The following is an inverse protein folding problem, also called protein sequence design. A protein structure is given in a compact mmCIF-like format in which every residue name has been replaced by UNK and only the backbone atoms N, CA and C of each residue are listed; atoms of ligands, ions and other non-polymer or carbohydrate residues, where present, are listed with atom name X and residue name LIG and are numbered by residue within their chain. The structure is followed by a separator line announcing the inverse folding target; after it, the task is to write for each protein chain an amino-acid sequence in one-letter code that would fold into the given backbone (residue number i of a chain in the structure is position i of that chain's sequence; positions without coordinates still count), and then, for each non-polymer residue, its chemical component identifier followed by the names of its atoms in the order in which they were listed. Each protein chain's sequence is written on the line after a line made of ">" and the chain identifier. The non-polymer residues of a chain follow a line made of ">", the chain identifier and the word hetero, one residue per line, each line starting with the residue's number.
data_IF_502658516698
#
_entry.id   IF_502658516698
#
_cell.length_a   1.000
_cell.length_b   1.000
_cell.length_c   1.000
_cell.angle_alpha   90.00
_cell.angle_beta   90.00
_cell.angle_gamma   90.00
#
_symmetry.space_group_name_H-M   'P 1'
#
loop_
_entity.id
_entity.type
_entity.pdbx_description
1 polymer ?
#
# COMPACT_ATOMS: atom_id res chain seq x y z
N UNK A 1 -22.10 51.12 -34.11
CA UNK A 1 -20.69 50.07 -34.52
C UNK A 1 -20.30 50.32 -35.74
N UNK A 2 -19.07 49.92 -35.74
CA UNK A 2 -18.43 50.01 -37.97
C UNK A 2 -18.68 48.25 -37.56
N UNK A 3 -19.09 48.08 -38.87
CA UNK A 3 -18.90 46.48 -39.84
C UNK A 3 -17.69 46.24 -40.21
N UNK A 4 -16.51 45.54 -39.38
CA UNK A 4 -15.56 45.44 -40.11
C UNK A 4 -15.90 43.97 -40.38
N UNK A 5 -15.61 44.25 -41.90
CA UNK A 5 -15.54 42.57 -43.17
C UNK A 5 -14.34 42.25 -42.83
N UNK A 6 -14.84 41.02 -42.15
CA UNK A 6 -13.40 39.75 -41.96
C UNK A 6 -12.62 39.58 -42.92
N UNK A 7 -12.15 40.17 -43.97
CA UNK A 7 -11.20 39.32 -45.15
C UNK A 7 -9.95 38.76 -44.13
N UNK A 8 -10.10 36.91 -44.31
CA UNK A 8 -9.49 36.32 -43.91
C UNK A 8 -8.03 36.79 -44.57
N UNK A 9 -7.52 36.97 -44.37
CA UNK A 9 -5.45 37.38 -44.35
C UNK A 9 -4.80 36.36 -45.00
N UNK A 10 -4.75 35.66 -46.10
CA UNK A 10 -4.06 34.53 -45.90
C UNK A 10 -2.58 34.97 -46.28
N UNK A 11 -1.54 34.11 -45.80
CA UNK A 11 -0.01 34.32 -45.57
C UNK A 11 0.25 33.76 -47.18
N UNK A 12 1.31 34.27 -47.74
CA UNK A 12 2.12 33.90 -49.00
C UNK A 12 3.40 33.64 -48.74
N UNK A 13 4.02 32.32 -49.18
CA UNK A 13 4.84 31.96 -49.04
C UNK A 13 6.28 32.92 -49.22
N UNK A 14 7.28 33.13 -48.95
CA UNK A 14 8.58 34.60 -49.10
C UNK A 14 7.97 35.40 -48.67
N UNK A 15 6.79 35.91 -48.60
CA UNK A 15 6.50 37.73 -48.33
C UNK A 15 5.54 37.35 -46.85
N UNK A 16 6.09 38.81 -45.98
CA UNK A 16 5.44 38.77 -44.57
C UNK A 16 5.35 40.47 -44.86
N UNK A 17 4.29 40.71 -43.85
CA UNK A 17 3.70 42.36 -43.55
C UNK A 17 4.50 42.65 -42.69
N UNK A 18 5.30 44.11 -42.40
CA UNK A 18 5.87 44.24 -41.56
C UNK A 18 4.61 45.27 -41.14
N UNK A 19 4.17 45.35 -38.95
CA UNK A 19 3.60 45.83 -38.45
C UNK A 19 4.11 46.54 -37.41
N UNK A 20 3.56 48.16 -36.91
CA UNK A 20 4.16 48.58 -35.88
C UNK A 20 4.95 47.76 -35.00
N UNK A 21 5.15 48.00 -33.98
CA UNK A 21 5.36 47.82 -32.51
C UNK A 21 5.23 48.82 -31.55
N UNK A 22 4.44 47.91 -30.69
CA UNK A 22 4.12 48.35 -29.23
C UNK A 22 5.34 48.82 -28.32
N UNK A 23 5.07 50.37 -28.25
CA UNK A 23 6.39 50.52 -27.30
C UNK A 23 6.41 50.50 -25.73
N UNK A 24 6.09 49.18 -25.04
CA UNK A 24 5.55 48.07 -24.32
C UNK A 24 6.74 47.48 -23.46
N UNK A 25 7.80 48.22 -24.30
CA UNK A 25 9.39 47.00 -23.79
C UNK A 25 9.32 45.71 -24.77
N UNK A 26 8.24 45.68 -25.89
CA UNK A 26 8.63 44.28 -26.76
C UNK A 26 7.48 43.66 -26.76
N UNK A 27 7.28 42.43 -27.36
CA UNK A 27 6.74 41.25 -26.74
C UNK A 27 6.66 40.64 -25.79
N UNK A 28 7.73 40.61 -25.03
CA UNK A 28 7.65 39.93 -23.46
C UNK A 28 8.44 40.98 -22.43
N UNK A 29 7.93 41.96 -21.85
CA UNK A 29 8.81 43.00 -21.26
C UNK A 29 9.52 42.24 -19.88
N UNK A 30 11.14 42.44 -20.15
CA UNK A 30 11.70 41.94 -18.99
C UNK A 30 11.69 42.60 -17.88
N UNK A 31 11.16 43.92 -17.73
CA UNK A 31 10.96 44.45 -16.21
C UNK A 31 9.80 43.98 -15.82
N UNK A 32 9.08 42.48 -15.95
CA UNK A 32 8.17 42.12 -15.15
C UNK A 32 6.57 42.75 -16.15
N UNK A 33 5.96 42.42 -15.80
CA UNK A 33 4.33 42.87 -16.24
C UNK A 33 3.37 43.05 -15.39
N UNK A 34 2.34 44.45 -15.67
CA UNK A 34 1.74 44.53 -14.82
C UNK A 34 0.06 43.64 -14.36
N UNK A 35 -0.75 43.37 -13.22
CA UNK A 35 -1.72 42.57 -12.78
C UNK A 35 -2.96 42.89 -14.06
N UNK A 36 -3.07 44.34 -14.62
CA UNK A 36 -4.26 44.41 -15.49
C UNK A 36 -3.64 43.88 -17.25
N UNK A 37 -2.32 43.91 -17.67
CA UNK A 37 -1.89 43.37 -18.71
C UNK A 37 -1.60 41.87 -18.49
N UNK A 38 -1.53 41.17 -17.22
CA UNK A 38 -1.65 40.00 -17.11
C UNK A 38 -3.09 39.39 -17.33
N UNK A 39 -3.75 39.80 -16.70
CA UNK A 39 -5.01 39.87 -17.13
C UNK A 39 -6.08 39.50 -18.50
N UNK A 40 -5.19 39.92 -19.16
CA UNK A 40 -5.16 39.91 -21.05
C UNK A 40 -4.82 38.78 -20.90
N UNK A 41 -3.61 38.35 -20.61
CA UNK A 41 -3.06 36.81 -20.89
C UNK A 41 -3.60 35.80 -20.56
N UNK A 42 -4.02 35.83 -18.78
CA UNK A 42 -4.81 34.38 -18.22
C UNK A 42 -6.14 34.60 -19.00
N UNK A 43 -6.88 35.81 -19.60
CA UNK A 43 -8.33 35.50 -20.47
C UNK A 43 -8.14 36.38 -21.82
N UNK A 44 -7.11 34.99 -22.12
CA UNK A 44 -6.79 34.68 -23.45
C UNK A 44 -7.91 34.33 -24.26
N UNK A 45 -8.14 35.20 -25.61
CA UNK A 45 -9.55 34.49 -26.05
C UNK A 45 -8.83 33.04 -26.89
N UNK A 46 -9.45 32.24 -26.30
CA UNK A 46 -9.29 30.18 -26.48
C UNK A 46 -11.14 30.16 -27.68
N UNK A 47 -11.50 29.54 -28.27
CA UNK A 47 -12.48 29.03 -28.78
C UNK A 47 -13.72 28.33 -27.17
N UNK A 48 -14.45 29.08 -26.77
CA UNK A 48 -15.35 28.56 -25.61
C UNK A 48 -15.97 27.31 -25.67
N UNK A 49 -16.29 26.89 -27.03
CA UNK A 49 -16.93 25.35 -27.08
C UNK A 49 -15.71 24.53 -26.93
N UNK A 50 -14.77 24.82 -26.92
CA UNK A 50 -13.55 23.88 -26.77
C UNK A 50 -12.80 24.21 -25.18
N UNK A 51 -12.96 25.24 -24.09
CA UNK A 51 -11.98 26.29 -23.27
C UNK A 51 -13.10 25.59 -22.11
N UNK A 52 -12.54 24.61 -21.18
CA UNK A 52 -12.92 24.52 -19.56
C UNK A 52 -12.32 25.41 -18.61
N UNK A 53 -13.20 26.53 -18.07
CA UNK A 53 -12.79 27.45 -16.95
C UNK A 53 -13.18 27.25 -16.00
N UNK A 54 -12.22 27.28 -14.56
CA UNK A 54 -12.64 26.56 -13.11
C UNK A 54 -11.96 28.06 -12.08
N UNK A 55 -12.81 28.29 -11.12
CA UNK A 55 -11.64 29.25 -10.54
C UNK A 55 -11.83 28.98 -8.95
N UNK A 56 -10.92 28.85 -8.10
CA UNK A 56 -11.32 28.62 -6.46
C UNK A 56 -10.78 29.53 -5.86
N UNK A 57 -11.28 29.59 -4.60
CA UNK A 57 -11.20 31.22 -3.58
C UNK A 57 -10.67 30.27 -2.65
N UNK A 58 -9.78 30.87 -2.16
CA UNK A 58 -8.75 30.36 -1.04
C UNK A 58 -9.29 31.89 0.33
N UNK A 59 -10.00 32.53 -0.03
CA UNK A 59 -10.29 33.76 1.14
C UNK A 59 -9.73 35.11 0.75
N UNK A 60 -8.28 34.37 0.97
CA UNK A 60 -7.22 35.41 0.90
C UNK A 60 -6.34 35.49 -0.58
N UNK A 61 -6.81 34.57 -1.54
CA UNK A 61 -6.28 34.39 -2.88
C UNK A 61 -7.49 33.93 -3.87
N UNK A 62 -6.88 34.17 -5.65
CA UNK A 62 -8.18 33.62 -5.96
C UNK A 62 -7.01 32.91 -7.07
N UNK A 63 -7.51 31.34 -7.52
CA UNK A 63 -6.96 30.85 -8.63
C UNK A 63 -7.47 30.48 -9.85
N UNK A 64 -7.23 30.79 -10.67
CA UNK A 64 -7.90 30.57 -12.27
C UNK A 64 -7.23 29.91 -13.10
N UNK A 65 -8.02 28.58 -13.81
CA UNK A 65 -7.41 27.65 -14.40
C UNK A 65 -8.34 27.48 -15.48
N UNK A 66 -7.75 27.41 -16.66
CA UNK A 66 -8.32 27.90 -18.02
C UNK A 66 -7.67 26.68 -19.36
N UNK A 67 -8.24 25.39 -19.54
CA UNK A 67 -7.42 24.61 -20.12
C UNK A 67 -8.25 24.58 -21.44
N UNK A 68 -7.82 24.23 -22.88
CA UNK A 68 -7.92 24.16 -24.47
C UNK A 68 -8.01 23.08 -25.16
N UNK A 69 -8.87 22.39 -25.01
CA UNK A 69 -8.29 20.60 -25.98
C UNK A 69 -8.78 21.41 -27.32
N UNK A 70 -8.06 20.82 -28.19
CA UNK A 70 -8.28 21.76 -29.65
C UNK A 70 -9.39 19.67 -29.96
N UNK A 71 -10.38 20.08 -30.93
CA UNK A 71 -11.34 19.55 -31.72
C UNK A 71 -10.60 18.38 -32.36
N UNK A 72 -9.60 18.67 -33.23
CA UNK A 72 -8.42 17.87 -34.35
C UNK A 72 -7.52 17.14 -33.65
N UNK A 73 -7.63 17.43 -32.17
CA UNK A 73 -6.26 16.40 -31.73
C UNK A 73 -7.02 15.46 -30.35
N UNK A 74 -7.61 15.55 -30.33
CA UNK A 74 -8.87 14.51 -29.74
C UNK A 74 -8.93 13.06 -29.50
N UNK A 75 -8.73 12.59 -31.00
CA UNK A 75 -8.55 11.48 -30.95
C UNK A 75 -7.28 11.12 -31.52
N UNK A 76 -6.30 11.66 -31.24
CA UNK A 76 -4.60 11.35 -31.45
C UNK A 76 -3.51 11.74 -30.61
N UNK A 77 -4.25 12.45 -29.14
CA UNK A 77 -4.11 13.13 -27.81
C UNK A 77 -3.95 11.55 -26.88
N UNK A 78 -2.79 10.78 -25.95
CA UNK A 78 -2.73 10.52 -24.89
C UNK A 78 -3.50 10.45 -24.13
N UNK A 79 -3.90 9.57 -23.24
CA UNK A 79 -4.67 10.31 -21.89
C UNK A 79 -3.78 11.00 -20.51
N UNK A 80 -2.56 10.48 -20.87
CA UNK A 80 -1.52 11.60 -20.39
C UNK A 80 -1.53 12.86 -20.47
N UNK A 81 -1.59 13.45 -21.75
CA UNK A 81 -1.38 14.61 -21.91
C UNK A 81 -2.70 15.51 -22.56
N UNK A 82 -3.72 14.83 -22.69
CA UNK A 82 -5.28 15.44 -22.71
C UNK A 82 -5.68 14.28 -21.49
N UNK A 83 -5.83 14.48 -20.27
CA UNK A 83 -6.76 13.87 -19.40
C UNK A 83 -8.10 14.32 -19.19
N UNK A 84 -8.56 13.77 -20.31
CA UNK A 84 -10.32 14.39 -20.81
C UNK A 84 -11.06 12.60 -20.17
N UNK A 85 -11.90 12.94 -18.89
CA UNK A 85 -12.80 11.86 -17.85
C UNK A 85 -13.96 11.92 -18.03
N UNK A 86 -14.48 11.15 -18.54
CA UNK A 86 -15.33 11.11 -19.97
C UNK A 86 -16.70 10.13 -18.20
N UNK A 87 -16.09 9.56 -17.70
CA UNK A 87 -16.85 9.04 -15.69
C UNK A 87 -16.22 9.53 -14.86
N UNK A 88 -17.42 9.32 -13.88
CA UNK A 88 -16.92 9.97 -12.72
C UNK A 88 -15.65 8.47 -11.50
N UNK A 89 -15.63 7.67 -12.79
CA UNK A 89 -14.77 6.16 -12.12
C UNK A 89 -13.52 6.93 -12.36
N UNK A 90 -12.91 7.33 -14.28
CA UNK A 90 -12.19 8.20 -14.67
C UNK A 90 -11.77 9.47 -14.08
N UNK A 91 -12.64 10.31 -13.90
CA UNK A 91 -11.84 11.20 -12.96
C UNK A 91 -11.56 11.27 -10.95
N UNK A 92 -12.36 10.36 -10.36
CA UNK A 92 -11.71 9.97 -9.46
C UNK A 92 -10.24 9.02 -9.49
N UNK A 93 -10.08 8.52 -10.73
CA UNK A 93 -8.55 7.78 -10.33
C UNK A 93 -7.61 8.48 -11.58
N UNK A 94 -7.75 9.23 -12.15
CA UNK A 94 -6.85 10.65 -12.92
C UNK A 94 -6.97 11.08 -11.94
N UNK A 95 -7.48 12.18 -11.02
CA UNK A 95 -7.07 13.20 -9.76
C UNK A 95 -6.18 12.11 -9.33
N UNK A 96 -6.22 10.49 -8.62
CA UNK A 96 -5.44 10.22 -7.79
C UNK A 96 -3.89 9.65 -8.40
N UNK A 97 -4.10 9.79 -9.75
CA UNK A 97 -3.07 9.09 -11.04
C UNK A 97 -2.08 10.67 -10.99
N UNK A 98 -2.66 11.64 -10.93
CA UNK A 98 -2.11 13.04 -10.97
C UNK A 98 -0.96 13.69 -10.00
N UNK A 99 -2.21 13.14 -8.80
CA UNK A 99 -1.46 13.46 -7.46
C UNK A 99 -0.12 12.69 -7.32
N UNK A 100 -0.45 11.93 -7.65
CA UNK A 100 0.50 10.77 -7.27
C UNK A 100 2.27 11.18 -8.04
N UNK A 101 1.96 11.45 -9.45
CA UNK A 101 2.90 12.19 -9.93
C UNK A 101 3.55 13.72 -8.97
N UNK A 102 2.89 14.64 -8.91
CA UNK A 102 2.98 15.93 -8.48
C UNK A 102 3.29 15.86 -6.74
N UNK A 103 3.13 14.91 -6.33
CA UNK A 103 3.69 14.49 -5.00
C UNK A 103 4.79 14.22 -4.83
N UNK A 104 4.86 13.06 -5.85
CA UNK A 104 6.64 12.49 -5.81
C UNK A 104 7.38 13.60 -6.54
N UNK A 105 6.61 14.40 -7.46
CA UNK A 105 7.77 15.26 -8.10
C UNK A 105 8.29 16.22 -6.71
N UNK A 106 7.23 17.14 -6.14
CA UNK A 106 6.85 17.69 -5.06
C UNK A 106 8.22 17.33 -4.06
N UNK A 107 8.15 16.26 -3.36
CA UNK A 107 9.00 15.16 -2.50
C UNK A 107 10.19 14.94 -3.49
N UNK A 108 10.56 14.12 -4.20
CA UNK A 108 11.87 14.27 -4.54
C UNK A 108 12.78 15.10 -5.08
N UNK A 109 11.96 16.29 -5.07
CA UNK A 109 12.87 17.69 -5.27
C UNK A 109 13.44 18.16 -3.72
N UNK A 110 13.07 17.57 -2.55
CA UNK A 110 13.71 17.62 -1.20
C UNK A 110 15.08 17.15 -0.81
N UNK A 111 14.72 15.81 -1.35
CA UNK A 111 16.30 15.18 -1.05
C UNK A 111 17.27 14.74 -3.11
N UNK A 112 16.92 15.66 -3.40
CA UNK A 112 17.65 16.09 -4.92
C UNK A 112 17.95 16.73 -5.18
N UNK A 113 18.72 17.29 -6.10
CA UNK A 113 20.13 18.55 -6.36
C UNK A 113 19.89 19.34 -6.05
N UNK A 114 18.30 20.11 -5.92
CA UNK A 114 17.90 21.51 -4.93
C UNK A 114 17.88 20.97 -3.51
N UNK A 115 17.48 19.91 -2.74
CA UNK A 115 17.50 19.67 -1.16
C UNK A 115 18.57 20.33 -1.00
N UNK A 116 18.72 20.05 0.53
CA UNK A 116 19.70 20.51 1.41
C UNK A 116 21.00 19.79 1.04
N UNK A 117 22.73 20.11 1.49
CA UNK A 117 24.13 19.38 1.11
C UNK A 117 23.71 18.24 2.41
N UNK A 118 22.60 18.61 3.24
CA UNK A 118 22.67 17.68 4.87
C UNK A 118 21.24 16.78 4.41
N UNK A 119 20.32 17.18 3.47
CA UNK A 119 19.26 15.92 3.21
C UNK A 119 20.15 15.12 1.72
N UNK A 120 21.06 15.22 1.20
CA UNK A 120 21.47 14.38 0.08
C UNK A 120 22.01 13.30 -0.06
N UNK A 121 21.81 12.22 0.66
CA UNK A 121 22.44 10.86 0.76
C UNK A 121 22.32 10.46 -0.59
N UNK A 122 23.93 9.48 -0.87
CA UNK A 122 23.83 8.79 -1.99
C UNK A 122 24.46 7.37 -1.61
N UNK A 123 24.21 6.14 -2.28
CA UNK A 123 24.71 4.91 -1.90
C UNK A 123 25.97 4.52 -3.15
N UNK A 124 26.70 4.33 -2.86
CA UNK A 124 27.65 3.49 -3.15
C UNK A 124 27.02 2.28 -3.88
N UNK A 125 27.39 1.56 -4.90
CA UNK A 125 27.42 -0.23 -5.08
C UNK A 125 28.62 0.22 -6.10
N UNK A 126 28.83 -1.08 -5.78
CA UNK A 126 29.89 -2.61 -7.22
C UNK A 126 29.52 -3.37 -6.84
N UNK A 127 29.54 -4.36 -8.05
CA UNK A 127 29.24 -5.68 -8.41
C UNK A 127 29.82 -6.12 -9.62
N UNK A 128 30.49 -7.19 -9.09
CA UNK A 128 31.59 -8.18 -10.01
C UNK A 128 30.81 -8.84 -11.60
N UNK A 129 32.06 -8.18 -12.68
CA UNK A 129 31.33 -9.08 -13.93
C UNK A 129 31.00 -10.28 -13.83
N UNK A 130 31.72 -10.93 -13.02
CA UNK A 130 32.25 -12.15 -13.53
C UNK A 130 31.09 -13.58 -12.29
N UNK A 131 31.27 -12.95 -10.72
CA UNK A 131 30.96 -13.75 -10.02
C UNK A 131 29.09 -13.45 -9.57
N UNK A 132 28.90 -12.12 -10.21
CA UNK A 132 28.08 -11.22 -10.01
C UNK A 132 27.81 -11.14 -8.28
N UNK A 133 28.51 -11.03 -7.25
CA UNK A 133 28.65 -10.34 -6.16
C UNK A 133 28.82 -9.09 -6.00
N UNK A 134 28.15 -8.58 -5.43
CA UNK A 134 27.68 -7.19 -4.66
C UNK A 134 28.62 -7.03 -3.75
N UNK A 135 29.97 -6.38 -4.09
CA UNK A 135 31.27 -5.59 -3.19
C UNK A 135 31.17 -4.97 -2.51
N UNK A 136 30.25 -3.85 -3.09
CA UNK A 136 29.76 -3.00 -2.00
C UNK A 136 28.19 -2.15 -2.37
N UNK A 137 27.32 -2.02 -1.14
CA UNK A 137 26.37 -1.95 -1.14
C UNK A 137 26.06 -0.93 0.13
N UNK A 138 26.54 0.25 0.42
CA UNK A 138 27.02 1.15 1.36
C UNK A 138 26.63 2.97 1.06
N UNK A 139 25.68 3.10 1.94
CA UNK A 139 25.83 4.66 1.89
C UNK A 139 26.55 5.43 2.18
N UNK A 140 27.01 6.82 1.67
CA UNK A 140 27.92 8.07 1.58
C UNK A 140 27.29 8.94 2.62
N UNK A 141 27.74 8.74 3.94
CA UNK A 141 27.52 9.18 4.84
C UNK A 141 28.18 10.64 5.37
N UNK A 142 28.11 11.31 5.74
CA UNK A 142 28.67 12.22 6.62
C UNK A 142 28.92 12.62 8.49
N UNK A 143 29.98 12.96 8.53
CA UNK A 143 30.58 12.54 10.07
C UNK A 143 29.59 12.86 11.34
N UNK A 144 28.44 13.59 10.90
CA UNK A 144 27.31 13.78 11.67
C UNK A 144 26.84 12.43 12.11
N UNK A 145 26.59 11.76 10.90
CA UNK A 145 25.28 10.54 10.37
C UNK A 145 26.66 9.15 11.19
N UNK A 146 28.02 8.97 10.52
CA UNK A 146 28.48 8.45 11.30
C UNK A 146 28.95 7.97 12.78
N UNK A 147 28.98 9.45 13.22
CA UNK A 147 29.09 9.21 15.14
C UNK A 147 28.21 9.06 15.00
N UNK A 148 26.60 8.92 15.16
CA UNK A 148 25.13 8.26 15.23
C UNK A 148 25.33 6.63 15.23
N UNK A 149 25.52 6.36 13.88
CA UNK A 149 25.78 4.94 14.07
C UNK A 149 26.92 4.35 14.63
N UNK A 150 28.24 4.92 15.24
CA UNK A 150 29.13 4.47 16.03
C UNK A 150 28.41 4.79 17.25
N UNK A 151 27.43 5.16 18.30
CA UNK A 151 26.86 5.21 18.90
C UNK A 151 25.94 4.36 19.58
N UNK A 152 24.95 3.70 18.32
CA UNK A 152 24.77 3.11 18.26
C UNK A 152 24.63 1.40 18.46
N UNK A 153 25.92 1.55 17.49
CA UNK A 153 26.76 0.03 17.74
C UNK A 153 27.12 -0.12 19.00
N UNK A 154 27.77 0.54 19.76
CA UNK A 154 28.54 0.47 20.62
C UNK A 154 27.83 0.35 21.93
N UNK A 155 26.29 0.94 22.25
CA UNK A 155 25.45 0.49 22.78
C UNK A 155 24.93 -0.96 22.44
N UNK A 156 24.19 -1.15 21.22
CA UNK A 156 24.10 -2.45 20.67
C UNK A 156 25.21 -3.62 21.46
N UNK A 157 26.35 -3.66 21.04
CA UNK A 157 27.18 -4.07 21.53
C UNK A 157 27.55 -4.57 22.94
N UNK A 158 27.75 -3.55 23.59
CA UNK A 158 27.86 -3.55 25.09
C UNK A 158 26.51 -4.23 26.05
N UNK A 159 25.25 -3.57 25.17
CA UNK A 159 24.17 -4.96 26.27
C UNK A 159 24.24 -6.13 25.53
N UNK A 160 24.23 -7.08 24.27
CA UNK A 160 24.08 -7.91 23.78
C UNK A 160 25.63 -9.00 24.44
N UNK A 161 26.96 -8.28 24.13
CA UNK A 161 27.74 -8.99 24.38
C UNK A 161 28.35 -9.12 25.94
N UNK A 162 27.52 -8.34 26.64
CA UNK A 162 27.63 -8.33 28.10
C UNK A 162 26.64 -8.81 29.01
N UNK A 163 25.84 -9.88 28.17
CA UNK A 163 24.69 -10.84 28.31
C UNK A 163 24.70 -11.95 28.05
N UNK A 164 25.69 -12.37 26.77
CA UNK A 164 26.42 -13.55 26.49
C UNK A 164 27.47 -13.61 27.09
N UNK A 165 27.38 -14.43 28.09
CA UNK A 165 28.26 -15.00 29.46
C UNK A 165 29.26 -16.43 28.26
N UNK A 166 31.09 -15.82 28.62
CA UNK A 166 32.14 -16.81 27.88
C UNK A 166 31.84 -18.33 27.53
N UNK A 167 31.30 -18.72 27.69
CA UNK A 167 30.85 -20.91 27.62
C UNK A 167 30.42 -21.12 26.62
N UNK A 168 30.49 -20.11 25.30
CA UNK A 168 30.31 -20.84 23.35
C UNK A 168 31.60 -20.59 22.88
N UNK A 169 32.04 -21.35 23.24
CA UNK A 169 33.31 -22.12 21.94
C UNK A 169 32.44 -22.59 21.41
N UNK A 170 32.93 -22.09 20.04
CA UNK A 170 32.26 -23.15 18.60
C UNK A 170 31.54 -22.24 17.14
N UNK A 171 31.70 -20.49 17.24
CA UNK A 171 31.80 -20.01 15.83
C UNK A 171 32.90 -18.60 15.89
N UNK A 172 33.79 -19.02 15.45
CA UNK A 172 34.83 -17.83 15.44
C UNK A 172 34.33 -16.76 14.49
N UNK A 173 33.19 -15.63 14.70
CA UNK A 173 32.37 -15.20 13.82
C UNK A 173 31.08 -14.27 14.26
N UNK A 174 31.64 -13.77 15.35
CA UNK A 174 31.28 -12.71 16.58
C UNK A 174 31.95 -11.16 16.76
N UNK A 175 33.01 -11.08 16.26
CA UNK A 175 34.10 -9.59 16.76
C UNK A 175 33.94 -8.90 15.49
N UNK A 176 32.53 -8.79 14.38
CA UNK A 176 32.02 -7.89 13.24
C UNK A 176 31.04 -7.64 13.37
N UNK A 177 30.18 -8.02 14.25
CA UNK A 177 28.75 -7.98 13.43
C UNK A 177 28.12 -6.97 14.17
N UNK A 178 27.30 -6.08 13.29
CA UNK A 178 26.43 -5.20 13.11
C UNK A 178 25.43 -5.49 13.59
N UNK A 179 24.73 -4.99 14.40
CA UNK A 179 22.86 -4.76 15.12
C UNK A 179 22.39 -4.37 14.85
N UNK A 180 21.16 -4.66 14.21
CA UNK A 180 20.32 -3.82 13.70
C UNK A 180 20.74 -3.00 12.62
N UNK A 181 21.36 -3.36 11.83
CA UNK A 181 22.22 -2.36 10.83
C UNK A 181 21.70 -1.71 10.00
N UNK A 182 20.61 -2.35 9.31
CA UNK A 182 19.37 -1.61 8.22
C UNK A 182 18.61 -1.02 9.13
N UNK A 183 17.75 -1.29 9.79
CA UNK A 183 17.19 0.21 11.06
C UNK A 183 17.84 0.93 11.92
N UNK A 184 19.29 0.72 11.67
CA UNK A 184 20.33 1.68 12.30
C UNK A 184 20.16 2.91 11.18
N UNK A 185 20.97 2.30 10.20
CA UNK A 185 21.32 2.82 8.59
C UNK A 185 20.04 3.81 8.16
N UNK A 186 19.15 3.27 8.12
CA UNK A 186 17.39 4.31 7.64
C UNK A 186 17.20 4.78 8.45
N UNK A 187 17.63 4.91 10.10
CA UNK A 187 17.89 6.11 11.15
C UNK A 187 18.56 7.06 11.13
N UNK A 188 19.82 6.31 10.85
CA UNK A 188 20.78 7.70 10.32
C UNK A 188 20.16 8.77 9.06
N UNK A 189 19.75 8.01 8.25
CA UNK A 189 19.27 8.62 7.21
C UNK A 189 18.67 9.82 7.50
N UNK A 190 17.65 9.91 8.29
CA UNK A 190 16.31 10.61 8.99
C UNK A 190 17.60 11.57 9.87
N UNK A 191 17.99 11.42 10.55
CA UNK A 191 18.82 12.14 11.66
C UNK A 191 20.05 12.91 11.50
N UNK A 192 20.51 12.50 10.40
CA UNK A 192 21.05 13.77 9.58
C UNK A 192 20.47 14.69 8.64
N UNK A 193 19.27 15.00 8.59
CA UNK A 193 18.43 15.28 7.71
C UNK A 193 18.03 16.75 8.59
N UNK A 194 18.10 17.89 7.71
CA UNK A 194 17.39 18.99 8.47
C UNK A 194 15.99 19.90 8.39
N UNK A 195 15.58 19.53 6.74
CA UNK A 195 14.29 19.57 6.54
C UNK A 195 13.37 18.62 7.42
N UNK A 196 11.94 19.06 7.22
CA UNK A 196 11.28 17.80 7.48
C UNK A 196 10.30 17.40 6.25
N UNK A 197 10.50 18.08 5.16
CA UNK A 197 10.22 17.75 3.94
C UNK A 197 10.72 16.44 3.07
N UNK A 198 12.51 16.51 3.67
CA UNK A 198 13.18 15.49 3.22
C UNK A 198 13.25 14.30 3.98
N UNK A 199 12.90 14.41 5.53
CA UNK A 199 12.67 13.47 6.36
C UNK A 199 11.65 12.70 6.13
N UNK A 200 10.82 12.97 5.51
CA UNK A 200 9.16 12.34 5.35
C UNK A 200 9.45 11.82 3.73
N UNK A 201 10.27 12.51 2.80
CA UNK A 201 10.34 11.72 1.36
C UNK A 201 11.63 10.58 2.23
N UNK A 202 12.33 10.41 3.02
CA UNK A 202 12.71 9.12 3.05
C UNK A 202 12.04 8.31 3.67
N UNK A 203 11.47 8.74 4.60
CA UNK A 203 10.19 7.66 5.29
C UNK A 203 9.46 7.08 4.29
N UNK A 204 8.87 8.01 3.01
CA UNK A 204 8.20 7.11 2.12
C UNK A 204 9.02 6.17 1.15
N UNK A 205 10.27 6.02 1.24
CA UNK A 205 11.43 5.14 0.67
C UNK A 205 11.43 4.31 1.88
N UNK A 206 11.74 4.02 2.91
CA UNK A 206 11.47 3.07 3.98
C UNK A 206 10.25 2.65 4.42
N UNK A 207 9.70 2.15 3.49
CA UNK A 207 8.60 1.19 3.73
C UNK A 207 7.05 2.06 3.66
N UNK A 208 7.37 3.36 2.93
CA UNK A 208 5.84 4.29 2.99
C UNK A 208 5.65 4.39 4.92
N UNK A 209 6.06 4.48 5.25
CA UNK A 209 6.48 4.84 6.68
C UNK A 209 6.07 6.39 7.11
N UNK A 210 6.09 7.52 5.95
CA UNK A 210 5.37 8.73 5.96
C UNK A 210 4.07 9.24 6.07
N UNK A 211 4.33 10.33 6.57
CA UNK A 211 2.85 10.25 7.90
C UNK A 211 1.71 10.63 6.46
N UNK A 212 1.90 11.20 5.56
CA UNK A 212 1.06 11.50 4.58
C UNK A 212 0.20 9.86 4.17
N UNK A 213 1.36 9.00 4.24
CA UNK A 213 0.70 7.61 3.64
C UNK A 213 -0.27 7.02 5.15
N UNK A 214 0.67 7.12 6.18
CA UNK A 214 0.21 6.61 8.02
C UNK A 214 -1.26 6.98 8.16
N UNK A 215 -1.56 8.66 7.48
CA UNK A 215 -3.15 9.24 7.67
C UNK A 215 -3.94 8.92 6.89
N UNK A 216 -3.96 8.40 5.21
CA UNK A 216 -4.78 7.69 4.45
C UNK A 216 -4.99 6.33 4.64
N UNK A 217 -3.97 4.73 5.61
CA UNK A 217 -4.03 3.73 5.75
C UNK A 217 -5.03 3.95 7.40
N UNK A 218 -5.29 5.33 8.37
CA UNK A 218 -5.69 5.61 8.95
C UNK A 218 -7.49 5.62 8.62
N UNK A 219 -7.25 6.53 7.63
CA UNK A 219 -8.50 7.34 7.28
C UNK A 219 -9.64 5.74 6.66
N UNK A 220 -8.63 5.12 5.97
CA UNK A 220 -9.39 4.36 5.14
C UNK A 220 -9.58 3.06 5.99
N UNK A 221 -8.95 2.73 7.59
CA UNK A 221 -9.53 2.55 8.44
C UNK A 221 -10.41 2.85 9.23
N UNK A 222 -10.98 3.97 9.52
CA UNK A 222 -11.87 4.31 10.38
C UNK A 222 -13.06 4.82 8.71
N UNK A 223 -13.04 4.79 7.90
CA UNK A 223 -14.43 4.39 6.94
C UNK A 223 -14.82 2.67 7.18
N UNK A 224 -14.23 1.92 7.53
CA UNK A 224 -14.48 0.73 7.24
C UNK A 224 -15.23 0.96 8.90
N UNK A 225 -14.48 0.70 9.60
CA UNK A 225 -14.49 0.95 11.10
C UNK A 225 -16.58 1.37 11.33
N UNK A 226 -16.89 2.49 10.43
CA UNK A 226 -17.94 3.27 10.11
C UNK A 226 -18.75 2.35 9.45
N UNK A 227 -18.04 1.69 8.28
CA UNK A 227 -18.80 0.93 7.23
C UNK A 227 -19.30 -0.40 8.02
N UNK A 228 -18.65 -1.01 9.30
CA UNK A 228 -18.97 -2.04 10.03
C UNK A 228 -20.25 -1.81 10.98
N UNK A 229 -20.12 -0.19 11.21
CA UNK A 229 -21.10 -0.17 12.20
C UNK A 229 -22.43 -0.17 11.11
N UNK A 230 -22.51 0.43 10.28
CA UNK A 230 -23.92 0.67 9.19
C UNK A 230 -23.81 -0.81 9.07
N UNK A 231 -23.81 -1.62 8.46
CA UNK A 231 -23.61 -3.29 8.20
C UNK A 231 -23.90 -3.87 9.41
N UNK A 232 -23.53 -3.50 10.43
CA UNK A 232 -24.13 -4.41 12.05
C UNK A 232 -25.17 -3.90 12.12
N UNK A 233 -25.66 -1.96 11.79
CA UNK A 233 -26.90 -1.52 12.03
C UNK A 233 -27.90 -2.43 11.26
N UNK A 234 -27.53 -2.44 9.87
CA UNK A 234 -29.04 -3.25 8.53
C UNK A 234 -28.69 -4.70 9.15
N UNK A 235 -28.01 -5.32 9.60
CA UNK A 235 -28.36 -6.85 10.10
C UNK A 235 -29.39 -6.45 11.17
N UNK A 236 -28.39 -6.03 11.95
CA UNK A 236 -29.92 -6.00 13.22
C UNK A 236 -31.13 -5.62 12.95
N UNK A 237 -31.57 -4.35 12.34
CA UNK A 237 -32.57 -4.10 11.57
C UNK A 237 -33.46 -4.70 10.36
N UNK A 238 -32.59 -6.04 9.64
CA UNK A 238 -33.27 -7.34 9.22
C UNK A 238 -34.05 -8.11 10.16
N UNK A 239 -33.13 -8.36 11.02
CA UNK A 239 -34.11 -9.30 12.16
C UNK A 239 -35.11 -8.73 13.09
N UNK A 240 -35.43 -7.38 12.98
CA UNK A 240 -36.34 -6.81 14.23
C UNK A 240 -37.34 -7.12 12.93
N UNK A 241 -37.24 -6.82 11.57
CA UNK A 241 -38.27 -6.84 10.62
C UNK A 241 -38.51 -8.02 10.54
N UNK A 242 -37.49 -9.40 10.65
CA UNK A 242 -37.98 -10.91 10.59
C UNK A 242 -39.12 -10.99 11.69
N UNK A 243 -38.76 -10.93 12.64
CA UNK A 243 -39.15 -10.75 13.56
C UNK A 243 -40.39 -10.16 14.12
N UNK A 244 -40.74 -9.02 13.70
CA UNK A 244 -42.06 -8.32 13.43
C UNK A 244 -43.39 -9.09 12.48
N UNK A 245 -42.43 -10.05 11.34
CA UNK A 245 -43.18 -11.12 10.40
C UNK A 245 -43.85 -10.37 9.59
N UNK A 246 -43.34 -8.98 9.29
CA UNK A 246 -43.13 -8.37 7.58
C UNK A 246 -42.34 -8.96 6.59
N UNK A 247 -42.13 -10.57 6.37
CA UNK A 247 -41.28 -11.07 5.47
C UNK A 247 -42.78 -11.37 4.39
N UNK A 248 -42.58 -9.99 3.30
CA UNK A 248 -43.01 -10.87 2.04
C UNK A 248 -41.71 -10.56 1.00
N UNK A 249 -40.43 -11.17 0.87
CA UNK A 249 -39.66 -10.99 -0.08
C UNK A 249 -39.97 -10.99 -1.36
N UNK A 250 -40.50 -10.03 -1.85
CA UNK A 250 -41.08 -10.16 -2.97
C UNK A 250 -39.93 -10.42 -4.57
N UNK A 251 -39.51 -11.43 -4.78
CA UNK A 251 -38.41 -11.74 -5.46
C UNK A 251 -39.05 -11.88 -7.21
N UNK A 252 -38.56 -10.54 -7.59
CA UNK A 252 -39.47 -10.18 -9.14
C UNK A 252 -38.83 -11.15 -10.12
N UNK A 253 -39.57 -11.82 -10.57
CA UNK A 253 -39.58 -13.15 -11.24
C UNK A 253 -39.29 -12.19 -12.81
N UNK A 254 -38.46 -11.93 -13.02
CA UNK A 254 -38.15 -11.79 -14.47
C UNK A 254 -38.49 -12.97 -15.34
N UNK A 255 -39.21 -13.09 -16.49
CA UNK A 255 -39.88 -14.00 -17.27
C UNK A 255 -38.64 -14.51 -18.36
N UNK A 256 -38.39 -16.12 -17.88
CA UNK A 256 -37.86 -17.11 -18.74
C UNK A 256 -37.81 -16.30 -20.28
N UNK A 257 -36.66 -16.07 -21.47
CA UNK A 257 -36.78 -16.61 -22.64
C UNK A 257 -35.91 -17.61 -22.90
N UNK A 258 -35.98 -18.94 -23.50
CA UNK A 258 -35.43 -19.91 -23.73
C UNK A 258 -34.75 -20.00 -24.74
N UNK A 259 -33.45 -20.65 -24.22
CA UNK A 259 -32.25 -21.17 -25.40
C UNK A 259 -31.08 -21.76 -24.29
N UNK A 260 -30.63 -22.77 -24.91
CA UNK A 260 -29.57 -23.91 -24.26
C UNK A 260 -29.32 -24.35 -22.63
N UNK A 261 -30.08 -24.93 -22.82
CA UNK A 261 -29.01 -26.33 -21.66
C UNK A 261 -28.09 -26.40 -22.06
N UNK A 262 -26.76 -26.19 -21.39
CA UNK A 262 -25.12 -26.54 -21.64
C UNK A 262 -24.74 -26.60 -20.30
N UNK A 263 -24.74 -24.86 -19.76
CA UNK A 263 -23.80 -25.04 -18.25
C UNK A 263 -24.03 -25.84 -17.00
N UNK A 264 -25.51 -26.25 -16.86
CA UNK A 264 -25.81 -27.58 -15.85
C UNK A 264 -24.23 -28.70 -15.94
N UNK A 265 -23.67 -29.01 -16.63
CA UNK A 265 -22.97 -30.27 -17.21
C UNK A 265 -21.36 -29.63 -16.98
N UNK A 266 -21.19 -28.03 -16.69
CA UNK A 266 -19.74 -27.94 -16.95
C UNK A 266 -19.46 -27.87 -14.91
N UNK A 267 -20.45 -27.14 -14.26
CA UNK A 267 -20.42 -27.12 -12.81
C UNK A 267 -19.80 -28.47 -12.23
N UNK A 268 -20.92 -29.95 -12.97
CA UNK A 268 -20.19 -31.19 -12.36
C UNK A 268 -19.40 -31.95 -12.90
N UNK A 269 -17.95 -30.87 -13.55
CA UNK A 269 -17.09 -31.42 -13.79
C UNK A 269 -16.10 -30.85 -13.37
N UNK A 270 -16.25 -30.13 -12.26
CA UNK A 270 -15.35 -29.63 -11.39
C UNK A 270 -14.41 -30.58 -10.59
N UNK A 271 -13.59 -31.39 -10.37
CA UNK A 271 -13.05 -32.58 -9.43
C UNK A 271 -13.16 -31.95 -8.05
N UNK A 272 -14.07 -33.04 -7.35
CA UNK A 272 -13.94 -32.95 -5.50
C UNK A 272 -12.52 -32.84 -5.32
N UNK A 273 -11.61 -31.43 -4.84
CA UNK A 273 -10.71 -31.98 -3.91
C UNK A 273 -10.70 -32.55 -1.95
N UNK A 274 -11.16 -33.59 -2.61
CA UNK A 274 -11.43 -34.76 -1.13
C UNK A 274 -9.65 -34.75 -0.39
N UNK A 275 -9.28 -33.62 0.27
CA UNK A 275 -8.40 -33.51 1.11
C UNK A 275 -8.04 -33.30 2.53
N UNK A 276 -9.26 -33.94 3.54
CA UNK A 276 -9.24 -34.20 4.23
C UNK A 276 -9.69 -35.84 4.67
N UNK A 277 -9.09 -36.90 4.96
CA UNK A 277 -9.64 -37.95 5.09
C UNK A 277 -9.44 -38.33 6.81
N UNK A 278 -9.88 -38.16 7.50
CA UNK A 278 -10.46 -38.52 8.81
C UNK A 278 -10.21 -39.58 9.38
N UNK A 279 -9.31 -39.98 10.61
CA UNK A 279 -8.64 -41.11 10.48
C UNK A 279 -9.90 -42.10 11.42
N UNK A 280 -10.58 -43.15 10.83
CA UNK A 280 -11.50 -43.77 11.89
C UNK A 280 -11.69 -43.57 13.29
N UNK A 281 -12.73 -43.53 13.85
CA UNK A 281 -12.97 -43.98 15.46
C UNK A 281 -13.52 -45.54 15.35
N UNK A 282 -12.74 -46.43 16.01
CA UNK A 282 -13.44 -48.04 16.50
C UNK A 282 -13.70 -47.78 17.42
N UNK A 283 -14.92 -48.47 17.81
CA UNK A 283 -15.69 -48.45 18.76
C UNK A 283 -14.98 -50.05 19.57
N UNK A 284 -14.83 -49.45 20.72
CA UNK A 284 -15.70 -50.66 21.76
C UNK A 284 -16.25 -50.18 23.38
N UNK A 285 -16.58 -50.40 24.07
CA UNK A 285 -17.49 -50.37 25.16
C UNK A 285 -16.98 -49.94 26.69
N UNK A 286 -16.85 -49.79 27.27
CA UNK A 286 -17.51 -50.23 28.90
C UNK A 286 -16.63 -49.30 30.30
N UNK A 287 -17.85 -49.18 31.21
CA UNK A 287 -17.94 -49.23 32.37
C UNK A 287 -16.32 -48.55 33.61
N UNK A 288 -16.94 -47.83 34.51
CA UNK A 288 -16.73 -47.57 35.68
C UNK A 288 -15.21 -46.52 36.17
N UNK A 289 -15.30 -45.75 36.89
CA UNK A 289 -16.37 -45.27 37.69
C UNK A 289 -15.64 -44.07 38.59
N UNK A 290 -16.29 -43.28 39.56
CA UNK A 290 -15.53 -42.87 40.75
C UNK A 290 -14.09 -42.39 41.26
N UNK A 291 -13.69 -41.25 41.28
CA UNK A 291 -14.22 -40.32 42.25
C UNK A 291 -14.09 -39.31 41.74
N UNK A 292 -13.86 -38.42 42.04
CA UNK A 292 -13.77 -37.26 43.93
C UNK A 292 -12.41 -36.45 43.93
N UNK A 293 -11.83 -35.46 44.55
CA UNK A 293 -12.65 -34.74 44.85
C UNK A 293 -11.41 -33.09 44.88
N UNK A 294 -12.23 -32.01 45.13
CA UNK A 294 -11.76 -31.17 46.07
C UNK A 294 -10.72 -30.24 45.86
N UNK A 295 -10.62 -28.59 45.09
CA UNK A 295 -11.11 -27.44 45.63
C UNK A 295 -11.16 -26.73 47.03
N UNK A 296 -10.94 -25.06 46.53
CA UNK A 296 -10.79 -24.13 47.96
C UNK A 296 -9.07 -24.10 48.12
N UNK A 297 -8.54 -22.74 48.82
CA UNK A 297 -9.36 -21.38 49.51
C UNK A 297 -8.47 -20.85 49.61
N UNK A 298 -8.20 -19.65 49.47
CA UNK A 298 -9.37 -18.38 50.36
C UNK A 298 -9.53 -17.02 50.06
N UNK A 299 -10.38 -16.06 50.37
CA UNK A 299 -11.14 -15.18 50.77
C UNK A 299 -10.27 -14.01 51.06
N UNK A 300 -10.76 -12.94 51.81
CA UNK A 300 -11.91 -12.79 52.46
C UNK A 300 -12.73 -11.30 51.69
N UNK A 301 -14.34 -11.14 52.38
CA UNK A 301 -15.11 -10.99 53.47
C UNK A 301 -15.36 -9.76 53.75
N UNK A 302 -16.66 -9.33 54.33
CA UNK A 302 -17.86 -9.49 53.69
C UNK A 302 -17.90 -7.46 53.78
N UNK A 303 -19.91 -7.42 54.00
CA UNK A 303 -20.96 -7.92 53.86
C UNK A 303 -22.46 -7.08 53.56
N UNK A 304 -23.46 -7.37 53.08
CA UNK A 304 -24.34 -6.59 53.51
C UNK A 304 -25.57 -5.96 51.97
N UNK A 305 -26.37 -6.75 51.51
CA UNK A 305 -27.87 -6.89 52.10
C UNK A 305 -29.09 -6.18 52.03
N UNK A 306 -30.59 -6.23 51.68
CA UNK A 306 -30.94 -7.64 51.96
C UNK A 306 -32.16 -7.58 50.58
N UNK A 307 -33.36 -8.47 50.95
CA UNK A 307 -34.52 -8.57 50.08
C UNK A 307 -35.02 -9.19 49.22
N UNK A 308 -35.23 -10.86 49.18
CA UNK A 308 -36.81 -11.16 48.42
C UNK A 308 -37.80 -10.39 47.48
N UNK A 309 -38.38 -11.63 46.45
CA UNK A 309 -38.80 -12.90 46.66
C UNK A 309 -38.87 -13.63 45.20
N UNK A 310 -38.87 -14.86 45.09
CA UNK A 310 -39.03 -15.88 44.19
C UNK A 310 -40.80 -15.44 43.70
N UNK A 311 -40.89 -15.65 42.42
CA UNK A 311 -42.04 -15.45 41.92
C UNK A 311 -42.45 -15.72 40.38
N UNK A 312 -42.23 -16.73 40.38
CA UNK A 312 -42.45 -16.97 38.52
C UNK A 312 -43.64 -17.49 37.93
N UNK A 313 -43.95 -16.85 36.48
CA UNK A 313 -44.35 -17.58 35.49
C UNK A 313 -44.18 -16.33 33.93
N UNK A 314 -44.29 -17.62 33.07
CA UNK A 314 -44.52 -17.21 31.88
C UNK A 314 -43.45 -16.31 30.62
N UNK A 315 -42.65 -15.82 30.89
CA UNK A 315 -41.55 -15.80 30.26
C UNK A 315 -40.93 -16.53 29.06
N UNK A 316 -41.16 -16.86 28.25
CA UNK A 316 -40.68 -17.85 27.14
C UNK A 316 -39.29 -17.17 26.41
N UNK A 317 -38.06 -18.06 26.85
CA UNK A 317 -36.93 -18.16 25.32
C UNK A 317 -37.06 -17.62 24.67
N UNK A 318 -36.99 -16.27 24.37
CA UNK A 318 -36.45 -15.47 23.33
C UNK A 318 -34.86 -15.68 23.23
N UNK A 319 -34.28 -16.71 22.23
CA UNK A 319 -33.51 -17.39 21.90
C UNK A 319 -33.02 -15.76 21.37
N UNK A 320 -31.89 -15.23 21.92
CA UNK A 320 -31.29 -14.08 20.76
C UNK A 320 -30.26 -14.97 20.46
N UNK A 321 -30.68 -14.96 18.97
CA UNK A 321 -29.55 -15.48 18.18
C UNK A 321 -29.40 -13.83 17.40
N UNK A 322 -28.09 -13.87 18.28
CA UNK A 322 -27.24 -12.11 18.34
C UNK A 322 -26.40 -13.27 16.91
N UNK A 323 -26.25 -12.44 16.11
CA UNK A 323 -25.36 -12.77 14.34
C UNK A 323 -24.09 -12.62 15.19
N UNK A 324 -23.35 -14.17 15.31
CA UNK A 324 -22.04 -14.17 15.56
C UNK A 324 -21.52 -13.90 14.47
N UNK A 325 -20.65 -12.12 14.64
CA UNK A 325 -20.27 -11.47 13.85
C UNK A 325 -18.68 -11.76 14.12
N UNK A 326 -17.53 -12.03 13.40
CA UNK A 326 -16.11 -12.04 13.65
C UNK A 326 -15.54 -10.98 14.78
N UNK A 327 -14.50 -11.08 15.15
CA UNK A 327 -13.41 -10.16 15.38
C UNK A 327 -13.16 -9.54 14.45
N UNK A 328 -12.39 -8.11 15.17
CA UNK A 328 -11.80 -7.05 13.54
C UNK A 328 -12.67 -7.06 13.02
N UNK A 329 -14.57 -7.42 13.04
CA UNK A 329 -14.89 -7.55 11.47
C UNK A 329 -15.29 -6.17 10.64
N UNK A 330 -14.67 -4.77 10.76
CA UNK A 330 -14.28 -3.87 10.39
C UNK A 330 -13.31 -3.91 8.62
N UNK A 331 -12.63 -5.23 8.96
CA UNK A 331 -11.90 -6.09 7.89
C UNK A 331 -12.93 -6.91 7.15
N UNK A 332 -14.06 -7.45 7.11
CA UNK A 332 -14.58 -7.75 6.68
C UNK A 332 -16.10 -7.21 6.67
N UNK A 333 -16.41 -6.04 6.88
CA UNK A 333 -17.26 -4.86 6.69
C UNK A 333 -17.21 -4.47 5.02
N UNK A 334 -16.19 -4.37 4.32
CA UNK A 334 -16.14 -4.08 2.75
C UNK A 334 -17.21 -5.08 1.82
N UNK A 335 -16.53 -6.59 2.17
CA UNK A 335 -17.03 -7.67 2.01
C UNK A 335 -18.91 -7.66 2.43
N UNK A 336 -19.18 -8.10 3.25
CA UNK A 336 -20.57 -8.11 3.79
C UNK A 336 -21.37 -6.57 2.95
N UNK A 337 -21.07 -5.48 3.31
CA UNK A 337 -22.35 -4.30 2.34
C UNK A 337 -22.28 -4.73 0.85
N UNK A 338 -20.91 -4.91 0.61
CA UNK A 338 -20.41 -5.42 -1.31
C UNK A 338 -21.84 -6.54 -1.27
N UNK A 339 -21.83 -7.39 -0.69
CA UNK A 339 -22.62 -8.72 -0.81
C UNK A 339 -24.46 -7.76 -0.56
N UNK A 340 -24.29 -7.53 0.60
CA UNK A 340 -25.24 -6.55 0.88
C UNK A 340 -26.04 -5.79 -0.19
N UNK A 341 -25.30 -4.91 -0.76
CA UNK A 341 -25.66 -4.24 -2.11
C UNK A 341 -26.26 -4.64 -3.17
N UNK A 342 -25.51 -5.67 -3.21
CA UNK A 342 -25.66 -7.07 -4.62
C UNK A 342 -27.03 -8.20 -4.35
N UNK A 343 -27.00 -8.11 -3.26
CA UNK A 343 -28.68 -9.12 -2.69
C UNK A 343 -29.94 -8.31 -2.95
N UNK A 344 -30.14 -6.83 -2.70
CA UNK A 344 -30.70 -6.04 -2.33
C UNK A 344 -30.79 -5.59 -4.20
N UNK A 345 -30.10 -6.02 -5.06
CA UNK A 345 -29.63 -5.05 -6.46
C UNK A 345 -29.92 -3.84 -6.09
N UNK A 346 -29.30 -3.23 -5.22
CA UNK A 346 -28.73 -1.79 -5.57
C UNK A 346 -27.18 -2.14 -6.24
N UNK A 347 -26.56 -2.66 -6.11
CA UNK A 347 -24.96 -3.21 -7.29
C UNK A 347 -25.69 -4.55 -8.33
N UNK A 348 -24.66 -4.08 -9.06
CA UNK A 348 -24.41 -5.55 -9.93
C UNK A 348 -23.49 -6.32 -9.91
N UNK A 349 -22.93 -6.22 -8.75
CA UNK A 349 -21.13 -6.39 -8.33
C UNK A 349 -21.57 -6.46 -6.76
N UNK A 350 -20.93 -8.38 -6.71
CA UNK A 350 -20.78 -8.57 -5.31
C UNK A 350 -19.00 -8.24 -5.28
N UNK A 351 -18.19 -7.82 -3.85
CA UNK A 351 -16.99 -7.80 -4.01
C UNK A 351 -16.44 -9.13 -3.09
N UNK A 352 -15.26 -9.54 -3.99
CA UNK A 352 -14.23 -10.52 -3.48
C UNK A 352 -12.66 -10.32 -2.97
N UNK A 353 -12.70 -9.35 -3.22
CA UNK A 353 -11.32 -8.41 -2.53
C UNK A 353 -10.83 -8.69 -1.28
N UNK A 354 -10.19 -9.60 -0.94
CA UNK A 354 -10.01 -10.24 0.83
C UNK A 354 -8.67 -9.17 1.26
N UNK A 355 -7.99 -8.57 0.35
CA UNK A 355 -6.77 -7.28 0.61
C UNK A 355 -7.07 -6.79 1.78
N UNK A 356 -8.58 -6.49 2.33
CA UNK A 356 -8.92 -5.77 3.67
C UNK A 356 -8.92 -6.58 4.82
N UNK A 357 -8.40 -7.77 4.99
CA UNK A 357 -8.16 -9.12 6.04
C UNK A 357 -6.48 -8.54 6.43
N UNK A 358 -6.26 -8.78 8.09
CA UNK A 358 -4.96 -8.21 8.49
C UNK A 358 -4.73 -6.96 8.56
N UNK A 359 -5.04 -5.97 7.96
CA UNK A 359 -5.24 -4.59 7.45
C UNK A 359 -5.02 -3.99 8.80
N UNK A 360 -5.70 -4.52 9.98
CA UNK A 360 -5.88 -3.63 11.34
C UNK A 360 -4.75 -3.98 11.99
N UNK A 361 -4.45 -5.02 12.02
CA UNK A 361 -2.73 -5.63 12.56
C UNK A 361 -1.62 -4.89 11.97
N UNK A 362 -1.80 -4.70 10.56
CA UNK A 362 -1.05 -4.08 9.50
C UNK A 362 -0.75 -2.55 9.89
N UNK A 363 -1.98 -1.58 10.05
CA UNK A 363 -1.85 -0.15 9.77
C UNK A 363 -1.41 -0.42 11.71
N UNK A 364 -1.52 -0.96 12.86
CA UNK A 364 -1.57 -0.69 14.32
C UNK A 364 -0.09 -1.00 13.84
N UNK A 365 0.70 -1.91 13.41
CA UNK A 365 1.92 -2.53 13.55
C UNK A 365 2.81 -1.22 12.54
N UNK A 366 2.59 -0.83 11.48
CA UNK A 366 3.81 -0.03 10.91
C UNK A 366 3.34 1.59 11.77
N UNK A 367 2.71 2.04 12.16
CA UNK A 367 2.90 2.93 13.42
C UNK A 367 3.43 2.93 14.38
N UNK A 368 3.23 1.49 15.13
CA UNK A 368 4.54 1.25 15.80
C UNK A 368 6.24 1.13 15.20
N UNK A 369 6.03 0.85 13.91
CA UNK A 369 7.54 1.09 13.63
C UNK A 369 7.91 2.45 13.09
N UNK A 370 7.04 2.96 12.85
CA UNK A 370 6.97 4.61 12.64
C UNK A 370 7.85 5.43 13.81
N UNK A 371 6.87 5.27 14.91
CA UNK A 371 7.65 5.59 16.39
C UNK A 371 8.34 4.78 16.97
N UNK A 372 9.04 3.69 16.64
CA UNK A 372 10.17 3.55 17.15
C UNK A 372 11.14 3.89 16.13
N UNK A 373 11.25 4.48 14.65
CA UNK A 373 12.38 4.91 14.40
C UNK A 373 12.53 6.35 14.91
N UNK A 374 11.36 6.78 15.22
CA UNK A 374 11.39 8.33 16.00
C UNK A 374 12.24 8.38 17.23
N UNK A 375 12.33 7.27 17.32
CA UNK A 375 12.57 7.03 19.29
C UNK A 375 14.21 6.72 18.77
N UNK A 376 14.67 5.99 17.96
CA UNK A 376 15.92 5.96 17.79
C UNK A 376 16.44 6.91 16.96
N UNK A 377 15.90 7.66 16.21
CA UNK A 377 16.20 9.10 15.53
C UNK A 377 16.17 9.98 16.80
N UNK A 378 15.75 9.89 17.86
CA UNK A 378 16.19 10.92 19.38
C UNK A 378 17.00 10.02 20.27
N UNK A 379 17.39 9.36 19.40
CA UNK A 379 18.92 8.74 20.37
C UNK A 379 17.97 8.00 21.64
N UNK A 380 16.60 7.67 22.32
CA UNK A 380 15.87 7.19 22.76
C UNK A 380 15.99 5.66 22.98
N UNK A 381 16.95 4.81 22.08
CA UNK A 381 16.33 3.75 22.01
C UNK A 381 17.68 3.15 23.75
N UNK A 382 17.65 3.39 24.54
CA UNK A 382 18.50 3.42 25.59
C UNK A 382 17.39 2.49 26.23
N UNK A 383 16.27 2.45 26.29
CA UNK A 383 14.98 1.46 27.13
C UNK A 383 14.01 1.66 26.04
N UNK A 384 14.05 0.20 25.69
CA UNK A 384 13.06 -0.61 24.65
C UNK A 384 12.43 -1.62 25.34
N UNK A 385 11.24 -1.92 25.19
CA UNK A 385 10.12 -2.63 25.36
C UNK A 385 10.31 -4.08 24.74
N UNK A 386 9.59 -4.99 25.46
CA UNK A 386 9.50 -6.29 24.51
C UNK A 386 8.72 -6.16 23.41
N UNK A 387 7.95 -5.42 23.41
CA UNK A 387 7.33 -5.34 21.62
C UNK A 387 8.45 -4.55 20.58
N UNK A 388 8.54 -3.29 20.93
CA UNK A 388 9.60 -2.72 20.59
C UNK A 388 10.63 -3.49 20.25
N UNK A 389 11.30 -4.64 20.93
CA UNK A 389 12.17 -5.11 20.13
C UNK A 389 11.64 -6.21 19.39
N UNK A 390 10.51 -6.31 19.53
CA UNK A 390 10.52 -7.67 18.53
C UNK A 390 9.97 -6.98 17.37
N UNK A 391 9.46 -5.92 17.12
CA UNK A 391 9.21 -4.59 16.14
C UNK A 391 10.83 -4.40 15.57
N UNK A 392 11.63 -4.40 16.35
CA UNK A 392 12.99 -3.51 15.20
C UNK A 392 13.70 -4.43 15.21
N UNK A 393 13.10 -6.33 15.04
CA UNK A 393 13.89 -7.30 14.55
C UNK A 393 13.34 -7.65 12.96
N UNK A 394 11.88 -7.15 13.13
CA UNK A 394 10.97 -7.15 11.73
C UNK A 394 11.36 -6.38 10.68
N UNK A 395 11.12 -5.38 11.54
CA UNK A 395 11.91 -4.04 10.55
C UNK A 395 13.13 -3.63 10.43
N UNK A 396 14.47 -4.27 10.94
CA UNK A 396 15.63 -4.69 10.48
C UNK A 396 15.60 -5.47 8.93
N UNK A 397 14.87 -6.39 9.11
CA UNK A 397 14.89 -7.64 7.89
C UNK A 397 13.71 -6.74 6.70
N UNK A 398 13.09 -6.36 7.01
CA UNK A 398 12.23 -5.63 5.90
C UNK A 398 13.26 -4.56 5.18
N UNK A 399 13.57 -3.60 6.51
CA UNK A 399 14.56 -2.68 5.65
C UNK A 399 15.59 -3.21 4.63
N UNK A 400 15.98 -4.02 5.47
CA UNK A 400 17.52 -4.90 4.55
C UNK A 400 17.09 -5.12 3.23
N UNK A 401 16.42 -5.46 3.12
CA UNK A 401 15.33 -6.20 1.55
C UNK A 401 15.03 -5.01 0.61
N UNK A 402 14.56 -3.89 1.12
CA UNK A 402 13.86 -3.34 0.49
C UNK A 402 15.04 -2.42 -0.42
N UNK A 403 16.27 -2.07 -0.02
CA UNK A 403 17.41 -1.33 0.05
C UNK A 403 18.38 -2.19 -1.21
N UNK A 404 17.89 -3.73 -1.49
CA UNK A 404 18.17 -4.29 -2.47
C UNK A 404 17.47 -4.35 -3.39
N UNK A 405 16.40 -4.12 -3.46
CA UNK A 405 15.04 -4.12 -4.76
C UNK A 405 16.64 -3.97 -6.36
N UNK A 406 16.34 -2.53 -6.40
CA UNK A 406 17.46 -2.11 -7.69
C UNK A 406 18.59 -3.38 -7.91
N UNK A 407 18.97 -3.49 -6.65
CA UNK A 407 20.38 -4.22 -7.15
C UNK A 407 20.06 -5.46 -7.48
N UNK A 408 19.04 -6.10 -6.69
CA UNK A 408 18.25 -7.33 -7.61
C UNK A 408 17.85 -7.42 -8.37
N UNK A 409 17.24 -6.35 -9.41
CA UNK A 409 16.84 -5.90 -10.80
C UNK A 409 18.46 -5.57 -11.20
N UNK A 410 19.37 -5.68 -11.15
CA UNK A 410 20.42 -5.55 -11.54
C UNK A 410 21.11 -7.11 -11.75
N UNK A 411 21.04 -7.71 -10.50
CA UNK A 411 21.80 -8.97 -11.26
C UNK A 411 20.71 -9.96 -11.98
N UNK A 412 19.35 -9.94 -11.82
CA UNK A 412 18.76 -11.19 -13.00
C UNK A 412 19.01 -9.91 -14.22
N UNK A 413 19.36 -9.24 -14.71
CA UNK A 413 19.68 -8.15 -15.70
C UNK A 413 21.06 -8.94 -15.82
N UNK A 414 21.85 -8.94 -15.08
CA UNK A 414 23.55 -9.65 -15.49
C UNK A 414 23.49 -11.36 -15.26
N UNK A 415 22.42 -11.88 -15.10
CA UNK A 415 21.46 -13.08 -15.23
C UNK A 415 21.43 -13.20 -16.49
N UNK A 416 20.50 -12.64 -17.00
CA UNK A 416 19.99 -12.81 -18.78
C UNK A 416 21.51 -12.75 -19.52
N UNK A 417 22.01 -11.88 -19.30
CA UNK A 417 23.47 -11.64 -19.54
C UNK A 417 24.27 -12.79 -19.91
N UNK A 418 24.56 -13.40 -18.76
CA UNK A 418 25.43 -14.59 -18.51
C UNK A 418 24.85 -15.63 -19.53
N UNK A 419 23.64 -15.85 -19.28
CA UNK A 419 22.95 -17.14 -19.98
C UNK A 419 22.74 -16.61 -21.48
N UNK A 420 22.45 -15.74 -22.05
CA UNK A 420 22.80 -15.12 -23.35
C UNK A 420 24.53 -15.61 -23.67
N UNK A 421 25.54 -15.47 -22.99
CA UNK A 421 27.23 -16.27 -23.09
C UNK A 421 27.19 -17.64 -23.48
N UNK A 422 25.85 -18.06 -22.83
CA UNK A 422 26.34 -20.36 -23.18
C UNK A 422 26.71 -20.59 -24.07
N UNK A 423 27.06 -21.88 -24.45
CA UNK A 423 26.99 -22.46 -25.61
C UNK A 423 25.70 -22.72 -26.28
N UNK A 424 25.59 -22.51 -27.61
CA UNK A 424 24.50 -22.59 -28.26
C UNK A 424 24.02 -23.76 -28.96
N UNK A 425 23.45 -24.62 -28.30
CA UNK A 425 22.78 -26.17 -28.98
C UNK A 425 22.03 -26.46 -27.44
N UNK A 426 22.40 -28.22 -27.67
CA UNK A 426 22.41 -28.95 -26.18
C UNK A 426 23.61 -28.80 -25.26
N UNK A 427 24.40 -28.39 -25.61
CA UNK A 427 25.52 -28.00 -24.80
C UNK A 427 26.35 -29.29 -25.14
N UNK A 428 27.67 -29.34 -24.88
CA UNK A 428 28.61 -30.14 -25.54
C UNK A 428 28.63 -31.33 -25.02
N UNK A 429 28.93 -32.41 -25.41
CA UNK A 429 29.73 -33.61 -24.81
C UNK A 429 30.60 -33.83 -23.92
N UNK A 430 31.74 -32.59 -23.51
CA UNK A 430 32.20 -32.57 -22.66
C UNK A 430 32.18 -32.28 -21.25
N UNK A 431 30.58 -31.76 -21.37
CA UNK A 431 30.44 -31.27 -19.92
C UNK A 431 29.08 -31.34 -19.59
N UNK A 432 28.50 -32.85 -20.01
CA UNK A 432 27.35 -33.48 -19.81
C UNK A 432 27.02 -34.53 -18.84
N UNK A 433 26.98 -34.70 -17.66
CA UNK A 433 27.10 -35.72 -16.85
C UNK A 433 25.62 -36.99 -17.29
N UNK A 434 24.92 -36.72 -17.71
CA UNK A 434 23.13 -37.13 -18.22
C UNK A 434 23.61 -37.81 -20.11
N UNK A 435 22.45 -38.58 -20.59
CA UNK A 435 22.21 -38.65 -21.75
C UNK A 435 21.39 -37.26 -22.24
N UNK A 436 21.52 -37.27 -23.45
CA UNK A 436 20.50 -36.38 -24.62
C UNK A 436 19.08 -36.46 -24.15
N UNK A 437 18.46 -37.50 -24.86
CA UNK A 437 17.70 -38.09 -25.12
C UNK A 437 17.20 -38.99 -24.39
N UNK A 438 17.16 -38.90 -22.43
CA UNK A 438 16.82 -40.13 -21.44
C UNK A 438 17.08 -39.33 -20.49
N UNK A 439 15.86 -39.39 -19.45
CA UNK A 439 15.81 -38.32 -18.14
C UNK A 439 17.31 -38.93 -17.41
N UNK A 440 17.65 -38.18 -16.43
CA UNK A 440 18.81 -38.75 -15.13
C UNK A 440 18.10 -39.80 -14.63
N UNK A 441 16.57 -39.96 -14.43
CA UNK A 441 16.12 -40.57 -13.39
C UNK A 441 15.56 -42.13 -14.22
N UNK A 442 15.71 -42.13 -15.72
CA UNK A 442 14.93 -43.17 -16.60
C UNK A 442 15.75 -44.63 -15.95
N UNK A 443 15.37 -45.33 -15.73
CA UNK A 443 15.45 -47.02 -15.56
C UNK A 443 16.78 -47.26 -16.24
N UNK A 444 16.27 -47.10 -17.33
CA UNK A 444 17.32 -47.62 -18.81
C UNK A 444 18.78 -46.70 -19.24
N UNK A 445 19.27 -46.25 -18.22
CA UNK A 445 19.85 -44.64 -18.69
C UNK A 445 21.10 -44.99 -19.13
N UNK A 446 21.90 -46.32 -18.66
CA UNK A 446 23.09 -46.58 -19.42
C UNK A 446 23.02 -47.67 -20.44
N UNK A 447 22.08 -47.66 -21.22
CA UNK A 447 22.10 -48.44 -22.87
C UNK A 447 22.49 -47.52 -23.67
#
# INVERSE_FOLDING_TARGET
>A
MRRCVFHAARRKWGQRTWSPTASSGGAAPTSGVSAQEALQIVYRPMPLQQTVEYEEDFGHNLMIHREFVSKRHRDQLSFEVGALTYSEVELRRGRQHLAGVMNRERRGVAIGAAGAPSDQVRMQTDVDSNTREVLTARYLFNEKRMQFCDRFQSFMQSRLEGQTAPNSEGVKGGEDKQYLFSLMEACAVIYGCETTAAREAYFRMFLALDMDSLEAEDEALRERIAEGKLVRQALAESEEKERAGDSVVSVSSGKPSAAVDDDAAFIASIPELLLFEDPQRVRNDGAVATEETHSFAAAEEEVFADGHVDGAEGGKDAAQFDIELPDEFEEYAPLYRAYLAHAKGESGVASYDVSSLGSTGITAERRRWRALMEKIVREEYHTMTGTEQMDALVLNEQLHTVKFFDLKVGDTVREILHLLQRETGHGSSAHRDTPLNISPHHPEQRN
#
